data_IF_847208734672
#
_entry.id   IF_847208734672
#
_cell.length_a   1.000
_cell.length_b   1.000
_cell.length_c   1.000
_cell.angle_alpha   90.00
_cell.angle_beta   90.00
_cell.angle_gamma   90.00
#
_symmetry.space_group_name_H-M   'P 1'
#
loop_
_entity.id
_entity.type
_entity.pdbx_description
1 polymer ?
#
# COMPACT_ATOMS: atom_id res chain seq x y z
N UNK A 1 3.03 17.60 -12.96
CA UNK A 1 2.61 15.73 -13.26
C UNK A 1 1.43 16.42 -14.49
N UNK A 2 1.88 16.42 -15.23
CA UNK A 2 0.91 16.80 -16.55
C UNK A 2 0.61 15.43 -17.71
N UNK A 3 1.34 14.33 -17.79
CA UNK A 3 1.45 13.09 -18.31
C UNK A 3 2.18 11.89 -17.89
N UNK A 4 1.39 10.92 -17.77
CA UNK A 4 1.80 10.02 -17.53
C UNK A 4 2.19 8.26 -18.77
N UNK A 5 2.87 7.62 -18.73
CA UNK A 5 2.78 7.01 -19.46
C UNK A 5 2.59 5.18 -19.15
N UNK A 6 1.71 4.50 -19.45
CA UNK A 6 1.58 2.98 -19.35
C UNK A 6 2.51 2.01 -19.19
N UNK A 7 3.13 2.18 -18.13
CA UNK A 7 4.82 1.39 -18.03
C UNK A 7 4.50 0.02 -17.94
N UNK A 8 3.51 -0.71 -17.75
CA UNK A 8 3.35 -2.20 -17.32
C UNK A 8 1.98 -2.26 -17.85
N UNK A 9 1.63 -3.83 -18.06
CA UNK A 9 0.31 -4.03 -18.42
C UNK A 9 0.28 -5.34 -18.14
N UNK A 10 -0.58 -5.84 -17.03
CA UNK A 10 -1.05 -7.90 -17.00
C UNK A 10 -2.83 -7.95 -17.58
N UNK A 11 -2.68 -8.57 -18.11
CA UNK A 11 -4.02 -9.20 -18.26
C UNK A 11 -4.95 -7.63 -19.18
N UNK A 12 -6.23 -7.77 -18.58
CA UNK A 12 -7.20 -6.90 -19.40
C UNK A 12 -6.80 -5.33 -18.37
N UNK A 13 -6.24 -3.87 -19.29
CA UNK A 13 -6.01 -2.48 -19.23
C UNK A 13 -6.66 -2.08 -20.24
N UNK A 14 -7.55 -0.96 -19.56
CA UNK A 14 -8.87 -0.10 -20.50
C UNK A 14 -7.87 1.56 -20.19
N UNK A 15 -7.71 1.88 -21.09
CA UNK A 15 -7.98 3.74 -21.20
C UNK A 15 -9.15 4.66 -21.61
N UNK A 16 -9.86 5.21 -20.83
CA UNK A 16 -11.35 5.86 -21.32
C UNK A 16 -10.13 7.61 -21.46
N UNK A 17 -10.58 7.95 -22.72
CA UNK A 17 -9.72 9.30 -23.03
C UNK A 17 -10.57 10.14 -23.02
N UNK A 18 -10.44 11.23 -21.78
CA UNK A 18 -11.17 12.68 -21.39
C UNK A 18 -12.60 11.97 -20.87
N UNK A 19 -13.24 10.80 -20.91
CA UNK A 19 -14.09 10.86 -20.25
C UNK A 19 -15.19 10.70 -21.45
N UNK A 20 -14.43 9.86 -22.57
CA UNK A 20 -15.26 9.32 -23.84
C UNK A 20 -16.12 8.26 -23.25
N UNK A 21 -17.11 7.89 -23.99
CA UNK A 21 -18.48 6.85 -23.53
C UNK A 21 -17.54 5.52 -23.79
N UNK A 22 -16.52 5.36 -24.28
CA UNK A 22 -15.58 4.44 -24.89
C UNK A 22 -14.68 3.79 -23.65
N UNK A 23 -14.23 2.58 -23.88
CA UNK A 23 -13.05 2.41 -23.20
C UNK A 23 -12.26 1.74 -24.19
N UNK A 24 -10.83 1.72 -24.51
CA UNK A 24 -9.68 1.79 -25.42
C UNK A 24 -9.17 0.15 -24.55
N UNK A 25 -8.24 -0.63 -25.53
CA UNK A 25 -7.82 -1.87 -25.07
C UNK A 25 -6.42 -1.11 -24.64
N UNK A 26 -5.45 -0.93 -23.37
CA UNK A 26 -4.14 -0.38 -23.24
C UNK A 26 -3.30 -1.15 -23.54
N UNK A 27 -2.00 -0.45 -23.83
CA UNK A 27 -0.73 -1.07 -24.33
C UNK A 27 0.15 -0.17 -24.01
N UNK A 28 1.51 -0.76 -23.73
CA UNK A 28 2.44 -0.39 -23.08
C UNK A 28 3.29 0.53 -24.07
N UNK A 29 3.23 2.06 -23.29
CA UNK A 29 3.59 3.24 -23.99
C UNK A 29 2.52 4.04 -24.15
N UNK A 30 1.72 3.76 -23.92
CA UNK A 30 -0.03 4.45 -23.97
C UNK A 30 0.71 5.72 -22.74
N UNK A 31 0.26 6.80 -23.74
CA UNK A 31 0.16 8.47 -22.75
C UNK A 31 -1.08 8.46 -22.33
N UNK A 32 -1.18 8.74 -21.49
CA UNK A 32 -2.70 9.51 -20.67
C UNK A 32 -2.36 10.76 -19.52
N UNK A 33 -3.34 11.27 -20.27
CA UNK A 33 -2.99 12.97 -19.78
C UNK A 33 -4.34 13.44 -18.90
N UNK A 34 -4.22 14.50 -18.04
CA UNK A 34 -5.23 14.76 -17.13
C UNK A 34 -6.50 14.56 -18.02
N UNK A 35 -7.94 14.26 -17.33
CA UNK A 35 -8.60 13.73 -17.83
C UNK A 35 -9.31 12.62 -18.00
N UNK A 36 -7.80 11.51 -18.42
CA UNK A 36 -7.90 10.36 -19.02
C UNK A 36 -8.06 9.56 -17.71
N UNK A 37 -8.89 8.08 -18.16
CA UNK A 37 -9.32 7.11 -16.85
C UNK A 37 -8.60 6.04 -17.42
N UNK A 38 -7.79 5.02 -16.51
CA UNK A 38 -7.19 4.11 -16.48
C UNK A 38 -8.49 2.51 -15.69
N UNK A 39 -8.74 1.43 -15.98
CA UNK A 39 -9.46 0.48 -15.28
C UNK A 39 -8.80 -0.57 -15.64
N UNK A 40 -8.85 -1.66 -14.44
CA UNK A 40 -8.29 -3.06 -14.57
C UNK A 40 -9.33 -3.95 -14.51
N UNK A 41 -9.05 -4.81 -15.41
CA UNK A 41 -10.05 -6.32 -15.36
C UNK A 41 -9.71 -6.90 -14.23
N UNK A 42 -10.23 -8.28 -13.97
CA UNK A 42 -10.28 -8.99 -13.25
C UNK A 42 -8.87 -9.65 -13.38
N UNK A 43 -8.08 -10.22 -11.96
CA UNK A 43 -6.87 -10.55 -11.99
C UNK A 43 -5.37 -9.88 -13.30
N UNK A 44 -5.78 -8.28 -13.24
CA UNK A 44 -5.40 -7.13 -14.16
C UNK A 44 -4.53 -6.27 -12.82
N UNK A 45 -3.45 -6.11 -14.10
CA UNK A 45 -2.72 -4.70 -13.06
C UNK A 45 -2.17 -3.74 -14.67
N UNK A 46 -1.85 -2.27 -13.98
CA UNK A 46 -1.10 -1.76 -14.72
C UNK A 46 -0.31 -0.58 -13.64
N UNK A 47 0.75 -0.46 -14.40
CA UNK A 47 1.83 0.50 -13.34
C UNK A 47 2.09 1.11 -14.56
N UNK A 48 1.78 2.88 -13.80
CA UNK A 48 1.60 4.21 -14.63
C UNK A 48 2.97 4.92 -13.84
N UNK A 49 3.46 5.14 -14.79
CA UNK A 49 5.06 6.34 -14.95
C UNK A 49 4.92 7.43 -15.30
N UNK A 50 4.60 8.46 -14.29
CA UNK A 50 4.34 10.12 -14.46
C UNK A 50 5.85 10.87 -14.69
N UNK A 51 5.35 11.95 -15.57
CA UNK A 51 6.50 12.27 -16.03
C UNK A 51 7.42 12.95 -15.52
N UNK A 52 7.20 12.91 -13.90
CA UNK A 52 7.79 13.60 -12.91
C UNK A 52 8.56 12.46 -12.10
N UNK A 53 8.29 11.09 -12.04
CA UNK A 53 8.65 10.19 -11.77
C UNK A 53 8.01 9.47 -10.57
N UNK A 54 6.94 9.72 -10.16
CA UNK A 54 5.75 9.28 -9.32
C UNK A 54 5.36 7.79 -10.00
N UNK A 55 5.54 6.29 -9.50
CA UNK A 55 4.92 5.30 -9.72
C UNK A 55 3.31 5.28 -8.95
N UNK A 56 2.58 4.25 -9.99
CA UNK A 56 1.38 4.14 -9.47
C UNK A 56 1.59 2.87 -9.89
N UNK A 57 0.76 1.86 -9.32
CA UNK A 57 0.70 0.22 -8.87
C UNK A 57 -0.74 0.09 -8.83
N UNK A 58 -1.67 -0.28 -10.06
CA UNK A 58 -2.31 -0.39 -9.73
C UNK A 58 -3.00 -2.02 -9.73
N UNK A 59 -4.06 -2.42 -8.89
CA UNK A 59 -4.49 -3.83 -8.59
C UNK A 59 -5.45 -4.46 -9.34
N UNK A 60 -6.02 -4.82 -8.64
CA UNK A 60 -7.32 -6.07 -10.24
C UNK A 60 -8.38 -5.16 -9.67
N UNK A 61 -9.08 -4.90 -10.53
CA UNK A 61 -10.86 -4.02 -10.57
C UNK A 61 -10.67 -2.51 -10.20
N UNK A 62 -9.58 -2.37 -10.09
CA UNK A 62 -9.17 -0.40 -10.56
C UNK A 62 -9.38 0.06 -11.03
N UNK A 63 -10.14 1.20 -10.85
CA UNK A 63 -10.56 2.46 -11.70
C UNK A 63 -10.17 3.89 -11.46
N UNK A 64 -8.79 4.24 -11.74
CA UNK A 64 -7.94 4.97 -11.68
C UNK A 64 -8.22 6.48 -12.37
N UNK A 65 -8.11 7.40 -11.95
CA UNK A 65 -8.47 8.82 -12.79
C UNK A 65 -7.32 9.93 -12.37
N UNK A 66 -7.02 10.61 -13.77
CA UNK A 66 -6.24 11.48 -13.72
C UNK A 66 -6.88 13.14 -13.98
N UNK A 67 -7.35 13.71 -12.47
CA UNK A 67 -8.00 14.67 -12.85
C UNK A 67 -7.29 15.86 -13.38
N UNK A 68 -7.70 17.12 -13.51
CA UNK A 68 -6.98 18.12 -14.46
C UNK A 68 -6.86 18.69 -12.80
N UNK A 69 -5.50 19.35 -13.16
CA UNK A 69 -4.72 20.37 -11.42
C UNK A 69 -3.54 19.40 -11.00
N UNK A 70 -3.06 20.05 -10.58
CA UNK A 70 -1.94 19.54 -9.55
C UNK A 70 -2.24 18.76 -9.00
N UNK A 71 -1.05 17.54 -9.62
CA UNK A 71 -0.76 16.38 -8.81
C UNK A 71 -1.70 15.37 -7.40
N UNK A 72 -2.55 15.69 -8.42
CA UNK A 72 -4.03 14.82 -7.86
C UNK A 72 -4.21 13.38 -8.29
N UNK A 73 -4.70 12.38 -7.84
CA UNK A 73 -5.31 11.35 -8.20
C UNK A 73 -6.85 11.19 -7.71
N UNK A 74 -7.37 10.29 -8.20
CA UNK A 74 -8.82 9.33 -7.88
C UNK A 74 -9.00 8.01 -8.17
N UNK A 75 -9.51 7.58 -7.10
CA UNK A 75 -9.55 6.27 -7.30
C UNK A 75 -10.78 5.86 -6.65
N UNK A 76 -12.12 5.75 -7.68
CA UNK A 76 -13.13 5.39 -7.77
C UNK A 76 -13.49 3.81 -7.60
N UNK A 77 -12.60 3.06 -7.70
CA UNK A 77 -12.49 1.49 -7.63
C UNK A 77 -11.44 0.35 -7.19
N UNK A 78 -11.66 -0.66 -6.60
CA UNK A 78 -10.24 -1.28 -6.60
C UNK A 78 -8.80 -0.58 -5.31
N UNK A 79 -7.82 -1.46 -5.98
CA UNK A 79 -6.49 -0.83 -5.11
C UNK A 79 -5.46 -0.06 -6.05
N UNK A 80 -4.87 0.96 -5.22
CA UNK A 80 -3.69 1.15 -5.95
C UNK A 80 -2.50 1.49 -4.80
N UNK A 81 -1.38 1.41 -5.52
CA UNK A 81 0.00 1.96 -4.41
C UNK A 81 0.62 3.18 -5.00
N UNK A 82 0.92 3.97 -4.42
CA UNK A 82 1.18 5.54 -5.65
C UNK A 82 2.66 5.28 -4.69
N UNK A 83 3.64 5.73 -5.08
CA UNK A 83 4.86 5.90 -4.86
C UNK A 83 5.54 7.51 -5.02
N UNK A 84 5.85 8.36 -4.34
CA UNK A 84 6.17 9.91 -4.46
C UNK A 84 7.26 10.03 -3.94
N UNK A 85 8.42 10.46 -4.83
CA UNK A 85 9.65 10.61 -4.32
C UNK A 85 9.37 11.70 -3.42
N UNK A 86 10.58 11.47 -2.13
CA UNK A 86 10.87 12.80 -1.61
C UNK A 86 10.80 14.25 -1.91
N UNK A 87 11.30 14.30 -3.01
CA UNK A 87 12.00 15.87 -3.71
C UNK A 87 10.67 16.46 -4.41
N UNK A 88 9.30 15.07 -4.68
CA UNK A 88 8.05 15.77 -5.28
C UNK A 88 7.22 16.61 -4.44
N UNK A 89 6.78 17.77 -5.40
CA UNK A 89 5.94 18.04 -4.33
C UNK A 89 4.67 17.97 -3.80
N UNK A 90 4.00 18.42 -3.21
CA UNK A 90 2.44 17.96 -2.37
C UNK A 90 1.63 17.48 -3.28
N UNK A 91 1.17 16.11 -3.04
CA UNK A 91 0.11 15.20 -4.38
C UNK A 91 -1.33 14.82 -2.96
N UNK A 92 -2.29 14.64 -3.66
CA UNK A 92 -3.49 14.18 -3.70
C UNK A 92 -3.90 13.20 -4.41
N UNK A 93 -4.61 12.22 -3.35
CA UNK A 93 -5.22 11.14 -3.45
C UNK A 93 -6.59 11.06 -3.57
N UNK A 94 -7.67 11.24 -3.80
CA UNK A 94 -8.92 11.32 -3.52
C UNK A 94 -9.72 9.85 -3.89
N UNK A 95 -10.61 9.48 -2.62
CA UNK A 95 -11.88 8.21 -2.90
C UNK A 95 -13.05 9.14 -2.61
N UNK A 96 -13.85 8.14 -2.93
CA UNK A 96 -15.13 9.03 -2.76
C UNK A 96 -15.24 8.64 -1.06
N UNK A 97 -14.95 8.46 -0.41
CA UNK A 97 -15.07 8.45 1.00
C UNK A 97 -13.83 9.73 2.07
N UNK A 98 -12.79 9.58 0.88
CA UNK A 98 -11.60 10.48 1.34
C UNK A 98 -11.15 11.41 0.96
N UNK A 99 -9.73 11.88 1.32
CA UNK A 99 -9.00 13.01 0.52
C UNK A 99 -7.66 12.82 1.00
N UNK A 100 -7.09 11.87 0.65
CA UNK A 100 -4.62 12.04 0.91
C UNK A 100 -4.22 12.80 0.79
N UNK A 101 -3.40 13.73 1.66
CA UNK A 101 -2.57 14.60 0.96
C UNK A 101 -0.86 14.18 1.84
N UNK A 102 -0.35 13.92 0.77
CA UNK A 102 1.65 13.55 0.77
C UNK A 102 2.29 13.90 0.17
N UNK A 103 3.56 14.09 0.51
CA UNK A 103 4.72 14.44 -0.31
C UNK A 103 5.50 13.44 0.39
N UNK A 104 6.01 12.44 -0.58
CA UNK A 104 7.34 11.75 -0.76
C UNK A 104 7.65 10.77 0.08
N UNK A 105 6.58 9.74 -0.16
CA UNK A 105 5.71 8.39 0.62
C UNK A 105 5.69 7.62 -0.26
N UNK A 106 5.27 6.31 -0.08
CA UNK A 106 4.28 5.05 -0.71
C UNK A 106 2.95 5.43 0.20
N UNK A 107 2.09 5.43 -0.17
CA UNK A 107 0.62 5.17 0.05
C UNK A 107 0.28 3.95 -0.66
N UNK A 108 -0.34 3.01 0.36
CA UNK A 108 -1.57 1.65 -0.30
C UNK A 108 -3.58 2.40 -0.10
N UNK A 109 -3.76 2.95 -0.91
CA UNK A 109 -5.05 3.29 -1.39
C UNK A 109 -5.87 2.03 -1.80
N UNK A 110 -7.19 2.08 -1.12
CA UNK A 110 -7.83 1.00 -1.86
C UNK A 110 -9.77 1.73 -1.46
N UNK A 111 -10.61 1.65 -2.19
CA UNK A 111 -12.10 2.32 -2.69
C UNK A 111 -12.60 0.72 -2.76
N UNK A 112 -13.37 0.47 -2.05
CA UNK A 112 -14.68 -0.61 -2.29
C UNK A 112 -16.24 -0.20 -2.44
N UNK A 113 -16.97 0.28 -4.11
CA UNK A 113 -17.99 1.53 -3.86
C UNK A 113 -19.27 0.28 -3.27
N UNK A 114 -19.09 -1.21 -3.73
CA UNK A 114 -20.15 -1.92 -3.18
C UNK A 114 -20.58 -1.82 -1.47
N UNK A 115 -19.45 -1.79 -0.73
CA UNK A 115 -19.30 -1.13 0.69
C UNK A 115 -18.95 0.17 1.08
N UNK A 116 -19.11 1.31 0.05
CA UNK A 116 -18.42 2.52 0.28
C UNK A 116 -17.72 2.86 1.38
N UNK A 117 -16.36 2.29 1.33
CA UNK A 117 -15.73 1.86 2.41
C UNK A 117 -14.01 2.47 1.27
N UNK A 118 -13.14 3.40 2.10
CA UNK A 118 -11.94 3.23 1.91
C UNK A 118 -10.33 3.06 2.85
N UNK A 119 -10.14 2.45 2.53
CA UNK A 119 -8.81 2.31 3.26
C UNK A 119 -7.65 2.91 2.60
N UNK A 120 -6.74 3.56 3.95
CA UNK A 120 -5.37 4.55 3.40
C UNK A 120 -4.40 3.70 4.07
N UNK A 121 -3.81 3.21 4.07
CA UNK A 121 -2.12 2.71 4.55
C UNK A 121 -1.14 3.22 4.39
N UNK A 122 -0.11 3.59 5.26
CA UNK A 122 0.80 4.64 4.88
C UNK A 122 2.37 3.52 4.82
N UNK A 123 3.11 3.54 3.76
CA UNK A 123 4.06 2.28 3.84
C UNK A 123 5.49 2.46 4.55
N UNK A 124 5.90 4.05 3.77
CA UNK A 124 7.18 4.97 3.84
C UNK A 124 6.84 5.68 4.95
N UNK A 125 8.03 6.22 5.46
CA UNK A 125 8.04 7.72 6.24
C UNK A 125 8.03 8.73 5.39
N UNK A 126 7.50 9.88 5.39
CA UNK A 126 7.90 11.05 4.56
C UNK A 126 8.72 12.35 5.12
N UNK A 127 9.76 12.60 4.54
CA UNK A 127 10.56 14.02 5.40
C UNK A 127 9.61 15.17 5.51
N UNK A 128 8.80 15.33 4.88
CA UNK A 128 7.46 16.69 5.22
C UNK A 128 6.92 16.24 5.67
N UNK A 129 6.54 15.16 6.72
CA UNK A 129 6.04 14.92 8.04
C UNK A 129 4.85 13.69 7.77
N UNK A 130 3.78 13.56 8.78
CA UNK A 130 2.92 12.58 8.59
C UNK A 130 1.57 12.70 7.04
N UNK A 131 1.05 12.02 6.88
CA UNK A 131 0.02 11.81 5.67
C UNK A 131 -1.29 12.05 6.50
N UNK A 132 -1.55 13.06 5.71
CA UNK A 132 -3.18 13.89 5.92
C UNK A 132 -3.97 12.89 4.98
N UNK A 133 -5.00 12.99 6.22
CA UNK A 133 -6.16 12.16 5.09
C UNK A 133 -7.47 12.46 6.26
N UNK A 134 -8.56 13.04 5.48
CA UNK A 134 -9.41 14.29 5.76
C UNK A 134 -10.84 12.91 4.58
N UNK A 135 -12.04 12.90 6.15
CA UNK A 135 -13.36 12.19 4.90
C UNK A 135 -13.13 12.90 3.85
N UNK A 136 -14.46 13.03 2.89
CA UNK A 136 -14.82 13.34 2.05
C UNK A 136 -15.58 14.55 2.16
N UNK A 137 -16.04 14.51 3.54
CA UNK A 137 -17.27 15.78 3.76
C UNK A 137 -16.20 16.99 4.68
N UNK A 138 -14.90 16.81 4.96
CA UNK A 138 -13.87 17.40 5.38
C UNK A 138 -14.07 17.73 6.99
N UNK A 139 -15.63 17.33 7.86
CA UNK A 139 -14.99 17.04 9.01
C UNK A 139 -14.03 16.11 9.64
N UNK A 140 -13.57 15.68 9.40
CA UNK A 140 -12.43 14.63 9.99
C UNK A 140 -11.35 14.61 9.30
N UNK A 141 -10.38 14.99 10.34
CA UNK A 141 -9.01 15.14 10.05
C UNK A 141 -8.02 14.37 11.03
N UNK A 142 -7.81 13.41 10.05
CA UNK A 142 -6.26 12.26 11.37
C UNK A 142 -4.91 12.63 10.17
N UNK A 143 -3.90 11.91 10.91
CA UNK A 143 -2.46 12.33 10.76
C UNK A 143 -1.90 10.32 10.30
N UNK A 144 -1.24 9.95 9.60
CA UNK A 144 -0.59 8.78 9.18
C UNK A 144 0.81 8.76 9.50
N UNK A 145 1.77 7.82 9.69
CA UNK A 145 2.77 7.23 9.76
C UNK A 145 2.70 5.94 9.00
N UNK A 146 4.10 5.67 8.71
CA UNK A 146 4.69 4.34 8.16
C UNK A 146 3.94 3.16 9.35
N UNK A 147 3.41 2.26 8.86
CA UNK A 147 3.21 1.02 9.84
C UNK A 147 1.42 1.29 9.98
N UNK A 148 0.90 2.63 9.39
CA UNK A 148 -0.44 2.97 10.19
C UNK A 148 -1.26 3.00 8.70
N UNK A 149 -3.05 2.50 9.24
CA UNK A 149 -4.07 2.46 8.32
C UNK A 149 -5.23 3.13 9.03
N UNK A 150 -5.94 3.66 8.25
CA UNK A 150 -7.30 3.92 8.59
C UNK A 150 -8.30 3.38 7.83
N UNK A 151 -9.72 2.96 7.71
CA UNK A 151 -10.22 2.66 7.49
C UNK A 151 -11.75 3.85 7.10
N UNK A 152 -12.17 4.13 6.48
CA UNK A 152 -13.81 5.16 6.08
C UNK A 152 -14.57 4.34 5.47
N UNK A 153 -15.69 4.21 6.27
CA UNK A 153 -16.24 3.50 5.86
C UNK A 153 -17.96 4.55 6.29
N UNK A 154 -18.84 4.97 4.85
CA UNK A 154 -19.81 5.76 4.37
C UNK A 154 -19.54 6.85 4.93
N UNK A 155 -18.69 7.23 5.30
CA UNK A 155 -18.33 8.99 5.66
C UNK A 155 -17.64 8.70 6.82
N UNK A 156 -17.93 7.50 7.88
CA UNK A 156 -17.72 7.62 8.87
C UNK A 156 -15.71 6.92 9.54
N UNK A 157 -15.19 7.56 9.95
CA UNK A 157 -13.55 7.40 9.85
C UNK A 157 -13.49 6.57 11.02
N UNK A 158 -12.62 5.39 10.99
CA UNK A 158 -12.28 4.71 11.70
C UNK A 158 -10.93 4.75 12.84
N UNK A 159 -10.71 4.11 13.76
CA UNK A 159 -9.59 4.34 14.44
C UNK A 159 -8.41 4.24 13.36
N UNK A 160 -6.75 4.67 13.96
CA UNK A 160 -6.03 4.44 13.50
C UNK A 160 -5.63 3.20 13.70
N UNK A 161 -5.46 2.28 13.11
CA UNK A 161 -4.69 1.01 13.25
C UNK A 161 -3.17 0.21 12.36
N UNK A 162 -2.70 -0.41 13.32
CA UNK A 162 -1.35 -0.76 12.82
C UNK A 162 -1.18 -1.90 11.80
N UNK A 163 -0.90 -1.86 10.83
CA UNK A 163 -0.27 -3.41 10.02
C UNK A 163 1.19 -3.62 10.25
N UNK A 164 1.99 -4.96 9.91
CA UNK A 164 3.34 -5.56 9.96
C UNK A 164 3.60 -5.25 8.53
N UNK A 165 4.12 -3.93 8.50
CA UNK A 165 4.94 -3.74 7.03
C UNK A 165 6.15 -4.81 6.30
N UNK A 166 7.06 -5.77 7.09
CA UNK A 166 7.32 -6.74 6.83
C UNK A 166 6.53 -8.02 6.03
N UNK A 167 5.42 -8.31 6.93
CA UNK A 167 4.39 -8.92 6.14
C UNK A 167 3.33 -8.46 4.68
N UNK A 168 3.33 -6.96 4.67
CA UNK A 168 2.65 -6.55 3.85
C UNK A 168 3.73 -6.36 2.51
N UNK A 169 4.89 -5.98 2.64
CA UNK A 169 5.79 -6.31 1.58
C UNK A 169 6.07 -7.38 1.16
N UNK A 170 5.96 -8.75 1.57
CA UNK A 170 6.11 -10.48 1.41
C UNK A 170 4.83 -10.81 0.50
N UNK A 171 4.00 -10.17 1.03
CA UNK A 171 2.35 -10.78 0.29
C UNK A 171 1.44 -9.65 -0.66
N UNK A 172 2.14 -8.68 -0.47
CA UNK A 172 1.63 -7.37 -1.17
C UNK A 172 2.23 -7.22 -2.67
N UNK A 173 1.86 -7.92 -3.54
CA UNK A 173 2.67 -7.68 -5.37
C UNK A 173 2.75 -6.39 -5.44
N UNK A 174 1.99 -5.03 -5.09
CA UNK A 174 1.71 -3.73 -5.68
C UNK A 174 3.37 -3.20 -4.83
N UNK A 175 3.59 -3.99 -3.77
CA UNK A 175 4.85 -3.28 -2.64
C UNK A 175 6.37 -4.06 -3.33
N UNK A 176 6.25 -4.58 -4.48
CA UNK A 176 7.14 -5.33 -4.80
C UNK A 176 8.09 -4.12 -4.74
N UNK A 177 9.64 -4.13 -4.00
CA UNK A 177 11.05 -3.69 -4.38
C UNK A 177 10.90 -2.81 -2.93
N UNK A 178 10.09 -2.55 -2.27
CA UNK A 178 9.53 -1.97 -0.79
C UNK A 178 10.76 -2.77 0.02
N UNK A 179 10.47 -4.09 0.26
CA UNK A 179 11.25 -4.88 0.96
C UNK A 179 12.21 -4.62 1.99
N UNK A 180 12.86 -5.75 2.74
CA UNK A 180 13.70 -5.74 3.78
C UNK A 180 15.17 -5.96 2.86
N UNK A 181 15.37 -6.63 2.02
CA UNK A 181 16.26 -7.63 1.40
C UNK A 181 16.89 -6.61 0.68
N UNK A 182 17.85 -6.11 0.77
CA UNK A 182 18.94 -5.20 -0.53
C UNK A 182 19.07 -5.86 -1.67
N UNK A 183 19.84 -7.30 -1.77
CA UNK A 183 20.03 -8.28 -3.03
C UNK A 183 18.89 -8.36 -3.88
N UNK A 184 17.51 -8.99 -3.14
CA UNK A 184 16.32 -8.99 -3.76
C UNK A 184 15.80 -7.94 -4.51
N UNK A 185 16.17 -6.81 -3.83
CA UNK A 185 15.60 -5.59 -4.35
C UNK A 185 16.38 -5.21 -5.65
N UNK A 186 17.58 -5.20 -5.56
CA UNK A 186 18.49 -5.17 -6.49
C UNK A 186 18.41 -6.31 -7.60
N UNK A 187 18.03 -6.96 -7.57
CA UNK A 187 17.77 -7.75 -8.40
C UNK A 187 16.26 -8.14 -9.17
N UNK A 188 15.09 -7.34 -8.48
CA UNK A 188 13.96 -7.08 -8.86
C UNK A 188 14.16 -6.03 -10.12
N UNK A 189 14.63 -5.10 -9.56
CA UNK A 189 14.86 -3.86 -10.21
C UNK A 189 15.55 -3.60 -11.61
N UNK A 190 16.68 -4.78 -11.74
CA UNK A 190 17.60 -4.49 -12.17
C UNK A 190 16.70 -4.28 -13.98
N UNK A 191 15.82 -5.12 -14.50
CA UNK A 191 14.79 -4.88 -15.03
C UNK A 191 14.27 -3.67 -15.46
N UNK A 192 14.05 -2.98 -14.60
CA UNK A 192 13.22 -1.67 -14.63
C UNK A 192 13.55 -0.78 -15.28
N UNK A 193 13.02 0.60 -16.01
CA UNK A 193 13.25 1.41 -16.58
C UNK A 193 13.96 2.35 -15.43
N UNK A 194 15.19 3.20 -15.99
CA UNK A 194 16.32 4.36 -14.97
C UNK A 194 15.31 4.52 -14.04
N UNK A 195 14.23 5.62 -14.51
CA UNK A 195 13.34 6.41 -14.17
C UNK A 195 12.24 5.83 -12.47
N UNK A 196 12.11 4.57 -13.50
CA UNK A 196 11.10 3.71 -11.98
C UNK A 196 11.87 3.16 -11.19
N UNK A 197 13.54 2.83 -11.13
CA UNK A 197 14.54 2.49 -10.35
C UNK A 197 14.81 3.07 -9.32
N UNK A 198 14.85 4.46 -10.09
CA UNK A 198 15.13 5.75 -9.05
C UNK A 198 14.32 6.04 -7.79
N UNK A 199 12.69 5.71 -8.31
CA UNK A 199 11.59 5.85 -7.78
C UNK A 199 11.44 5.17 -6.51
N UNK A 200 12.00 3.62 -6.83
CA UNK A 200 12.01 2.90 -6.02
C UNK A 200 12.35 2.84 -5.02
N UNK A 201 13.84 2.78 -5.26
CA UNK A 201 15.15 3.38 -4.37
C UNK A 201 14.40 4.37 -3.60
N UNK A 202 14.60 5.98 -3.88
CA UNK A 202 13.99 6.67 -3.66
C UNK A 202 13.04 6.51 -2.32
N UNK A 203 11.95 5.90 -2.67
CA UNK A 203 10.51 5.46 -1.83
C UNK A 203 11.33 4.59 -0.80
N UNK A 204 12.36 3.55 -1.21
CA UNK A 204 12.70 2.64 -0.18
C UNK A 204 13.31 3.12 0.82
N UNK A 205 14.31 3.81 0.72
CA UNK A 205 15.07 4.61 1.71
C UNK A 205 14.05 5.09 2.85
N UNK A 206 13.04 5.54 2.36
CA UNK A 206 12.11 6.32 3.63
C UNK A 206 11.21 4.75 4.47
N UNK A 207 11.55 3.54 3.78
CA UNK A 207 10.77 2.65 4.16
C UNK A 207 12.06 2.11 5.17
N UNK A 208 13.22 2.25 5.35
CA UNK A 208 14.21 1.57 6.04
C UNK A 208 14.26 1.19 7.75
N UNK A 209 14.27 2.64 7.82
CA UNK A 209 13.66 3.22 9.49
C UNK A 209 12.46 2.28 9.97
N UNK A 210 11.06 2.61 9.57
CA UNK A 210 9.96 1.87 9.93
C UNK A 210 9.80 0.02 9.76
N UNK A 211 10.30 0.21 8.92
CA UNK A 211 10.60 -1.75 8.42
C UNK A 211 11.52 -1.78 9.92
N UNK A 212 12.69 -1.53 9.52
CA UNK A 212 13.87 -1.93 10.63
C UNK A 212 12.89 -1.93 12.20
N UNK A 213 12.05 -0.92 12.40
CA UNK A 213 11.82 -0.57 14.06
C UNK A 213 10.63 -1.95 14.32
N UNK A 214 9.71 -1.97 13.38
CA UNK A 214 9.09 -3.31 13.01
C UNK A 214 9.91 -4.99 13.04
N UNK A 215 11.03 -4.76 12.79
CA UNK A 215 11.77 -6.27 12.40
C UNK A 215 12.21 -6.22 13.50
N UNK A 216 12.64 -5.13 14.65
CA UNK A 216 13.58 -5.41 15.78
C UNK A 216 11.87 -5.91 16.85
N UNK A 217 10.41 -5.05 16.82
CA UNK A 217 9.83 -5.49 17.88
C UNK A 217 8.93 -6.73 17.56
N UNK A 218 8.87 -7.53 16.15
CA UNK A 218 8.78 -8.56 15.76
C UNK A 218 10.17 -9.96 16.58
N UNK A 219 11.03 -9.80 16.29
CA UNK A 219 11.99 -10.57 17.14
C UNK A 219 11.83 -10.11 18.67
N UNK A 220 12.15 -9.46 19.15
CA UNK A 220 11.46 -9.50 21.00
C UNK A 220 10.21 -10.26 20.94
N UNK A 221 9.23 -9.82 20.25
CA UNK A 221 8.15 -11.02 20.24
C UNK A 221 8.19 -12.38 20.17
N UNK A 222 9.27 -12.64 19.07
CA UNK A 222 9.17 -14.08 18.62
C UNK A 222 10.20 -15.01 20.10
N UNK A 223 11.38 -14.09 20.63
CA UNK A 223 11.69 -14.43 21.70
C UNK A 223 11.11 -14.58 22.90
N UNK A 224 10.27 -13.77 23.26
CA UNK A 224 8.56 -14.12 23.95
C UNK A 224 7.85 -14.94 24.08
N UNK A 225 7.61 -15.47 22.99
CA UNK A 225 7.17 -16.69 22.60
C UNK A 225 7.65 -18.08 22.54
N UNK A 226 8.70 -18.11 22.32
CA UNK A 226 9.81 -19.26 22.21
C UNK A 226 9.34 -19.48 24.38
N UNK A 227 9.72 -18.37 24.98
CA UNK A 227 9.54 -18.89 26.47
C UNK A 227 8.88 -18.55 27.36
N UNK A 228 7.17 -18.71 26.79
CA UNK A 228 6.53 -18.37 27.18
C UNK A 228 5.60 -19.68 27.20
N UNK A 229 5.42 -20.18 26.32
CA UNK A 229 4.35 -21.72 25.66
C UNK A 229 2.71 -20.61 25.37
N UNK A 230 2.97 -19.53 25.65
CA UNK A 230 1.55 -18.90 25.95
C UNK A 230 1.53 -17.28 25.61
N UNK A 231 0.53 -17.80 24.48
CA UNK A 231 0.39 -16.39 23.54
C UNK A 231 -1.03 -15.29 23.62
N UNK A 232 -2.05 -15.97 24.82
CA UNK A 232 -3.21 -15.15 25.06
C UNK A 232 -2.75 -13.78 25.77
N UNK A 233 -1.43 -13.58 26.78
CA UNK A 233 -1.01 -11.32 26.51
C UNK A 233 -0.71 -11.15 26.01
N UNK A 234 -0.04 -11.83 24.92
CA UNK A 234 0.69 -11.02 23.76
C UNK A 234 -0.05 -10.74 22.56
N UNK A 235 -1.01 -11.55 22.73
CA UNK A 235 -2.44 -11.24 22.11
C UNK A 235 -3.33 -10.28 22.21
N UNK A 236 -3.18 -9.94 23.85
CA UNK A 236 -4.09 -9.10 24.61
C UNK A 236 -3.24 -7.63 24.70
N UNK A 237 -1.84 -7.80 24.34
CA UNK A 237 -1.36 -6.38 24.25
C UNK A 237 -1.25 -5.40 22.96
N UNK A 238 -1.55 -6.63 21.98
CA UNK A 238 -1.29 -6.07 20.88
C UNK A 238 -2.62 -5.93 20.31
N UNK A 239 -3.86 -6.30 21.21
CA UNK A 239 -5.32 -5.45 21.05
C UNK A 239 -5.58 -6.64 20.10
N UNK A 240 -5.48 -7.63 19.71
CA UNK A 240 -5.40 -9.07 18.59
C UNK A 240 -6.83 -9.31 19.43
N UNK A 241 -6.87 -9.62 20.83
CA UNK A 241 -8.09 -10.12 21.46
C UNK A 241 -9.70 -9.54 21.95
N UNK A 242 -10.09 -8.30 20.26
CA UNK A 242 -11.43 -7.55 20.53
C UNK A 242 -11.87 -8.65 19.62
N UNK A 243 -13.51 -8.97 20.73
CA UNK A 243 -14.35 -9.87 19.76
C UNK A 243 -15.68 -8.68 19.12
N UNK A 244 -15.95 -9.57 18.07
CA UNK A 244 -16.17 -8.71 17.10
C UNK A 244 -15.50 -8.02 15.22
N UNK A 245 -14.73 -8.31 15.39
CA UNK A 245 -14.14 -8.18 13.73
C UNK A 245 -13.86 -9.36 12.71
N UNK A 246 -14.98 -9.36 11.75
CA UNK A 246 -15.31 -10.28 10.84
C UNK A 246 -15.03 -9.44 10.06
N UNK A 247 -13.68 -9.44 9.37
CA UNK A 247 -13.71 -9.13 7.98
C UNK A 247 -13.93 -9.92 7.16
N UNK A 248 -14.85 -9.77 6.33
CA UNK A 248 -15.40 -10.80 5.47
C UNK A 248 -14.16 -10.76 3.85
N UNK A 249 -13.27 -11.59 4.00
CA UNK A 249 -12.46 -11.88 2.89
C UNK A 249 -13.26 -12.37 1.44
N UNK A 250 -14.30 -12.22 1.61
CA UNK A 250 -14.35 -12.51 0.11
C UNK A 250 -14.38 -12.16 -1.05
N UNK A 251 -13.00 -11.71 -1.13
CA UNK A 251 -12.67 -10.99 -2.46
C UNK A 251 -10.78 -12.16 -2.78
N UNK A 252 -10.91 -11.99 -3.75
CA UNK A 252 -10.27 -13.85 -4.30
C UNK A 252 -8.64 -13.34 -3.66
N UNK A 253 -7.86 -14.19 -3.43
CA UNK A 253 -6.92 -14.75 -2.41
C UNK A 253 -5.54 -14.27 -2.57
N UNK A 254 -5.11 -13.40 -4.21
CA UNK A 254 -4.43 -13.01 -4.97
C UNK A 254 -3.85 -11.48 -4.39
N UNK A 255 -5.36 -10.51 -4.93
CA UNK A 255 -4.70 -9.01 -4.31
C UNK A 255 -5.21 -8.53 -3.41
N UNK A 256 -4.80 -9.47 -2.05
CA UNK A 256 -5.35 -8.52 -1.11
C UNK A 256 -4.17 -8.77 0.02
N UNK A 257 -4.14 -7.32 -0.16
CA UNK A 257 -4.05 -7.71 1.52
C UNK A 257 -3.46 -6.33 1.91
N UNK A 258 -4.38 -5.58 2.45
CA UNK A 258 -4.36 -4.83 4.39
C UNK A 258 -4.41 -5.92 4.85
N UNK A 259 -3.78 -6.90 5.39
CA UNK A 259 -4.03 -7.73 6.28
C UNK A 259 -3.73 -7.12 7.73
N UNK A 260 -4.72 -6.65 8.76
CA UNK A 260 -4.34 -6.21 10.10
C UNK A 260 -3.94 -7.41 10.86
N UNK A 261 -3.12 -7.66 11.29
CA UNK A 261 -2.19 -8.67 12.32
C UNK A 261 -3.23 -9.49 13.02
N UNK A 262 -4.57 -9.00 12.83
CA UNK A 262 -6.32 -9.86 13.46
C UNK A 262 -6.50 -10.93 12.45
N UNK A 263 -6.48 -10.98 11.02
CA UNK A 263 -6.39 -11.75 10.19
C UNK A 263 -5.84 -13.12 10.79
N UNK A 264 -6.63 -14.33 10.82
CA UNK A 264 -5.65 -15.83 10.50
C UNK A 264 -4.72 -15.40 9.48
N UNK A 265 -4.66 -15.22 8.57
CA UNK A 265 -3.75 -15.22 7.71
C UNK A 265 -2.08 -14.43 8.26
N UNK A 266 -2.20 -13.42 9.12
CA UNK A 266 -1.56 -12.48 9.72
C UNK A 266 -0.83 -13.81 11.12
N UNK A 267 -1.70 -14.25 11.85
CA UNK A 267 -1.10 -15.12 12.77
C UNK A 267 -0.31 -16.38 12.06
N UNK A 268 -1.05 -16.72 11.52
CA UNK A 268 -0.07 -17.80 10.70
C UNK A 268 0.95 -17.50 10.02
N UNK A 269 1.38 -16.45 9.12
CA UNK A 269 2.73 -15.53 8.66
C UNK A 269 3.58 -15.51 9.96
N UNK A 270 3.32 -14.78 10.96
CA UNK A 270 3.77 -14.19 12.47
C UNK A 270 4.43 -15.81 12.80
N UNK A 271 3.01 -16.84 13.02
CA UNK A 271 3.63 -18.20 13.05
C UNK A 271 5.38 -18.27 12.51
N UNK A 272 4.82 -18.69 11.26
CA UNK A 272 6.23 -18.91 10.35
C UNK A 272 7.60 -17.95 10.46
N UNK A 273 6.91 -16.50 9.88
CA UNK A 273 8.12 -15.74 10.35
C UNK A 273 9.16 -16.12 11.97
N UNK A 274 8.79 -16.35 12.96
CA UNK A 274 8.96 -16.40 14.46
C UNK A 274 9.89 -17.95 14.03
N UNK A 275 9.54 -19.15 13.51
CA UNK A 275 10.21 -20.33 12.81
C UNK A 275 11.33 -20.25 12.44
N UNK A 276 10.82 -19.33 10.87
CA UNK A 276 11.93 -19.45 10.17
C UNK A 276 13.56 -18.56 10.46
N UNK A 277 13.17 -17.23 11.88
CA UNK A 277 14.03 -16.69 12.32
C UNK A 277 14.46 -17.02 13.96
N UNK A 278 14.15 -18.13 13.92
CA UNK A 278 14.65 -18.29 15.73
C UNK A 278 15.59 -18.93 15.87
N UNK A 279 16.83 -19.11 14.74
CA UNK A 279 17.88 -19.11 14.03
C UNK A 279 18.94 -18.11 13.94
N UNK A 280 18.70 -16.98 14.32
CA UNK A 280 19.42 -16.01 13.85
C UNK A 280 20.18 -15.82 15.08
N UNK A 281 21.50 -15.64 14.92
CA UNK A 281 22.59 -15.96 15.47
C UNK A 281 23.05 -14.75 17.01
N UNK A 282 22.90 -15.06 17.85
CA UNK A 282 22.70 -14.58 19.32
C UNK A 282 21.55 -15.48 19.81
N UNK A 283 20.55 -16.08 19.30
CA UNK A 283 19.80 -16.33 20.12
C UNK A 283 20.51 -18.17 20.70
N UNK A 284 21.41 -18.29 21.64
CA UNK A 284 22.19 -19.55 22.15
C UNK A 284 21.44 -19.09 23.34
N UNK A 285 20.89 -20.57 23.89
CA UNK A 285 20.15 -20.54 25.10
C UNK A 285 21.81 -20.85 26.39
N UNK A 286 21.80 -19.83 26.87
CA UNK A 286 22.86 -19.65 28.52
C UNK A 286 22.41 -20.90 29.22
#
# INVERSE_FOLDING_TARGET
MTEAEIYKVRNQVDINYRQEPDWNPAEVGDKIVPEDSVRTGANSRADLLFNEGTLVRTGAGTTFRFPPGKRSFELTSGAALVMIRPEQGQSTISTPEAQVTSQGTALFVQHNPQTSSSLVGVLTDSPAGLVKVESANGEVTIHLQAGQFVSIVRGVVGLVEHFVLPMFYETVELSAGLGADPEALEALIAKEAPEVRETIRAVRAEAIAPLQNQLNWLQSFCRVRIETENLEPLLQILGLNAPGFRLDLSIDDRDLAVLPVRSLGGATWLGKYCQTNSTLPGLEPE
#
